data_IF_599187919926
#
_entry.id   IF_599187919926
#
_cell.length_a   1.000
_cell.length_b   1.000
_cell.length_c   1.000
_cell.angle_alpha   90.00
_cell.angle_beta   90.00
_cell.angle_gamma   90.00
#
_symmetry.space_group_name_H-M   'P 1'
#
loop_
_entity.id
_entity.type
_entity.pdbx_description
1 polymer ?
#
# COMPACT_ATOMS: atom_id res chain seq x y z
N UNK A 1 28.13 -16.11 -16.27
CA UNK A 1 26.42 -15.62 -16.82
C UNK A 1 26.12 -14.52 -17.41
N UNK A 2 25.97 -14.39 -18.84
CA UNK A 2 25.64 -12.85 -19.27
C UNK A 2 25.13 -12.17 -18.22
N UNK A 3 25.43 -10.72 -17.96
CA UNK A 3 24.18 -10.21 -17.35
C UNK A 3 23.56 -9.07 -18.40
N UNK A 4 22.71 -9.68 -18.25
CA UNK A 4 20.86 -9.19 -19.13
C UNK A 4 20.71 -8.42 -18.86
N UNK A 5 21.11 -7.15 -18.36
CA UNK A 5 20.84 -5.67 -18.09
C UNK A 5 20.62 -5.03 -18.96
N UNK A 6 19.95 -5.40 -20.31
CA UNK A 6 19.18 -4.70 -21.46
C UNK A 6 19.05 -3.02 -20.93
N UNK A 7 19.88 -2.21 -21.11
CA UNK A 7 19.81 -1.00 -20.37
C UNK A 7 18.25 -0.59 -21.32
N UNK A 8 17.64 -0.12 -19.79
CA UNK A 8 16.62 0.55 -19.56
C UNK A 8 16.66 1.82 -20.34
N UNK A 9 16.29 2.26 -21.43
CA UNK A 9 16.46 3.82 -21.79
C UNK A 9 16.33 4.94 -20.78
N UNK A 10 17.32 5.65 -20.32
CA UNK A 10 16.87 6.82 -19.20
C UNK A 10 17.24 6.85 -17.94
N UNK A 11 17.37 5.15 -17.63
CA UNK A 11 18.34 4.78 -16.79
C UNK A 11 19.87 4.75 -16.78
N UNK A 12 20.34 4.60 -15.15
CA UNK A 12 22.06 4.52 -15.78
C UNK A 12 22.20 3.03 -15.05
N UNK A 13 23.06 2.54 -15.30
CA UNK A 13 23.90 1.07 -14.94
C UNK A 13 23.69 0.84 -13.18
N UNK A 14 22.98 0.19 -12.65
CA UNK A 14 22.65 -0.08 -11.19
C UNK A 14 23.73 -1.25 -11.18
N UNK A 15 24.17 -0.94 -9.67
CA UNK A 15 25.24 -1.67 -9.50
C UNK A 15 24.42 -3.50 -8.53
N UNK A 16 25.19 -4.29 -8.25
CA UNK A 16 24.32 -5.48 -7.73
C UNK A 16 23.70 -5.03 -6.32
N UNK A 17 24.43 -4.33 -5.30
CA UNK A 17 23.50 -3.42 -4.28
C UNK A 17 22.50 -2.82 -4.69
N UNK A 18 22.60 -2.07 -5.81
CA UNK A 18 21.10 -1.16 -5.90
C UNK A 18 20.53 -2.09 -6.30
N UNK A 19 20.51 -3.25 -7.30
CA UNK A 19 19.71 -4.10 -7.30
C UNK A 19 19.17 -4.65 -6.22
N UNK A 20 19.93 -5.47 -5.70
CA UNK A 20 19.41 -5.52 -4.55
C UNK A 20 18.23 -4.46 -3.39
N UNK A 21 18.70 -3.63 -3.19
CA UNK A 21 18.02 -3.10 -2.55
C UNK A 21 16.69 -2.50 -3.12
N UNK A 22 16.72 -2.43 -4.57
CA UNK A 22 15.71 -2.31 -5.15
C UNK A 22 14.19 -3.53 -5.12
N UNK A 23 15.43 -4.80 -5.46
CA UNK A 23 14.06 -6.45 -4.89
C UNK A 23 13.72 -5.64 -3.65
N UNK A 24 14.11 -5.46 -2.58
CA UNK A 24 14.29 -5.68 -1.05
C UNK A 24 13.29 -4.55 -0.98
N UNK A 25 12.97 -3.10 -1.78
CA UNK A 25 12.03 -2.52 -1.66
C UNK A 25 10.38 -3.13 -1.78
N UNK A 26 11.18 -3.81 -3.34
CA UNK A 26 9.65 -4.87 -4.02
C UNK A 26 9.08 -5.45 -2.64
N UNK A 27 9.78 -6.11 -2.32
CA UNK A 27 9.18 -7.27 -1.01
C UNK A 27 8.44 -6.60 -0.09
N UNK A 28 9.05 -5.29 0.37
CA UNK A 28 8.48 -4.24 1.81
C UNK A 28 6.79 -4.13 1.00
N UNK A 29 7.13 -3.98 -0.58
CA UNK A 29 5.86 -2.84 -1.02
C UNK A 29 4.49 -4.65 -0.80
N UNK A 30 4.85 -5.55 -1.34
CA UNK A 30 4.10 -6.84 -1.07
C UNK A 30 3.90 -7.00 0.06
N UNK A 31 4.80 -6.90 1.09
CA UNK A 31 4.24 -7.03 2.54
C UNK A 31 3.11 -6.17 3.23
N UNK A 32 3.26 -4.33 2.60
CA UNK A 32 2.63 -3.85 3.07
C UNK A 32 0.85 -4.00 2.16
N UNK A 33 1.21 -4.50 0.93
CA UNK A 33 -0.31 -4.87 0.22
C UNK A 33 -1.08 -5.18 0.78
N UNK A 34 -0.41 -6.71 0.98
CA UNK A 34 -1.13 -7.63 1.91
C UNK A 34 -1.73 -6.82 3.29
N UNK A 35 -1.36 -5.98 4.11
CA UNK A 35 -1.56 -5.64 5.38
C UNK A 35 -2.63 -4.71 5.08
N UNK A 36 -2.99 -3.85 4.27
CA UNK A 36 -3.65 -3.07 3.36
C UNK A 36 -4.54 -3.92 3.10
N UNK A 37 -5.03 -5.30 2.47
CA UNK A 37 -5.94 -5.91 2.11
C UNK A 37 -6.57 -6.05 2.94
N UNK A 38 -6.00 -6.51 4.58
CA UNK A 38 -6.68 -6.99 5.56
C UNK A 38 -7.19 -5.91 6.56
N UNK A 39 -6.72 -5.20 6.44
CA UNK A 39 -7.08 -3.73 6.59
C UNK A 39 -8.74 -3.56 5.95
N UNK A 40 -8.64 -3.13 4.79
CA UNK A 40 -10.09 -3.42 3.80
C UNK A 40 -11.03 -3.89 4.31
N UNK A 41 -10.57 -5.72 4.27
CA UNK A 41 -11.50 -6.21 4.63
C UNK A 41 -11.76 -6.55 6.21
N UNK A 42 -11.17 -6.21 7.50
CA UNK A 42 -11.57 -5.53 8.81
C UNK A 42 -12.44 -4.71 8.78
N UNK A 43 -11.87 -3.49 8.18
CA UNK A 43 -13.11 -2.66 7.74
C UNK A 43 -14.58 -2.27 7.66
N UNK A 44 -14.48 -3.45 6.35
CA UNK A 44 -15.67 -3.93 6.21
C UNK A 44 -16.63 -4.42 6.79
N UNK A 45 -16.21 -5.44 6.85
CA UNK A 45 -17.18 -6.99 8.22
C UNK A 45 -16.89 -6.49 9.04
N UNK A 46 -16.55 -4.70 9.83
CA UNK A 46 -16.97 -3.96 11.26
C UNK A 46 -18.04 -3.32 10.76
N UNK A 47 -18.06 -2.40 9.62
CA UNK A 47 -19.26 -2.06 9.40
C UNK A 47 -20.58 -2.89 9.06
N UNK A 48 -20.31 -3.93 8.53
CA UNK A 48 -21.59 -4.99 7.89
C UNK A 48 -22.02 -5.94 9.39
N UNK A 49 -21.17 -5.59 10.36
CA UNK A 49 -21.76 -6.47 11.47
C UNK A 49 -22.26 -5.35 12.40
N UNK A 50 -22.08 -4.13 12.06
CA UNK A 50 -22.79 -2.70 12.76
C UNK A 50 -23.88 -2.67 12.76
N UNK A 51 -24.02 -2.92 10.90
CA UNK A 51 -25.01 -2.52 10.37
C UNK A 51 -26.24 -3.89 10.75
N UNK A 52 -25.85 -4.92 10.41
CA UNK A 52 -26.68 -5.87 10.56
C UNK A 52 -27.05 -6.22 12.32
N UNK A 53 -26.48 -5.58 13.09
CA UNK A 53 -26.97 -5.20 14.60
C UNK A 53 -28.00 -4.46 14.68
N UNK A 54 -27.71 -3.17 13.97
CA UNK A 54 -28.67 -2.12 14.38
C UNK A 54 -29.89 -2.68 13.38
N UNK A 55 -29.61 -3.37 12.57
CA UNK A 55 -31.26 -4.05 11.54
C UNK A 55 -32.07 -4.58 13.17
N UNK A 56 -31.09 -5.93 13.86
CA UNK A 56 -31.76 -6.41 14.44
C UNK A 56 -32.45 -5.92 15.75
N UNK A 57 -31.73 -5.24 16.23
CA UNK A 57 -31.82 -4.29 17.82
C UNK A 57 -32.74 -2.80 17.68
N UNK A 58 -31.99 -2.08 16.57
CA UNK A 58 -32.32 -0.93 16.16
C UNK A 58 -31.85 0.52 16.88
N UNK A 59 -30.47 -0.21 17.32
CA UNK A 59 -29.63 0.75 17.72
C UNK A 59 -28.38 0.57 16.68
N UNK A 60 -27.54 1.76 15.95
CA UNK A 60 -27.40 2.16 15.16
C UNK A 60 -26.15 2.76 15.61
N UNK A 61 -26.24 3.17 17.40
CA UNK A 61 -24.68 3.50 17.40
C UNK A 61 -23.17 3.27 17.01
N UNK A 62 -22.92 2.24 16.98
CA UNK A 62 -21.95 1.78 16.32
C UNK A 62 -21.83 1.83 14.90
N UNK A 63 -23.13 1.83 14.36
CA UNK A 63 -22.65 1.89 12.55
C UNK A 63 -22.13 3.22 12.38
N UNK A 64 -23.07 4.37 13.38
CA UNK A 64 -22.47 5.80 12.94
C UNK A 64 -21.55 6.09 13.83
N UNK A 65 -21.03 5.44 14.90
CA UNK A 65 -19.44 6.00 15.00
C UNK A 65 -18.74 5.61 14.16
N UNK A 66 -18.62 4.10 13.20
CA UNK A 66 -17.94 3.55 12.22
C UNK A 66 -17.87 4.67 10.91
N UNK A 67 -19.36 5.39 10.77
CA UNK A 67 -19.37 6.24 9.57
C UNK A 67 -18.63 7.22 9.97
N UNK A 68 -18.72 8.21 11.25
CA UNK A 68 -18.03 9.48 11.36
C UNK A 68 -16.43 8.92 11.97
N UNK A 69 -16.16 8.26 11.73
CA UNK A 69 -14.68 7.71 11.98
C UNK A 69 -14.04 7.35 10.69
N UNK A 70 -14.83 7.33 9.47
CA UNK A 70 -14.19 6.90 7.85
C UNK A 70 -13.03 6.04 7.96
N UNK A 71 -12.88 4.71 8.61
CA UNK A 71 -11.73 3.98 8.19
C UNK A 71 -11.52 3.29 7.41
N UNK A 72 -12.55 3.12 6.06
CA UNK A 72 -12.19 2.91 4.81
C UNK A 72 -11.54 3.78 4.38
N UNK A 73 -11.26 5.43 4.28
CA UNK A 73 -11.05 6.82 3.91
C UNK A 73 -9.68 6.30 4.78
N UNK A 74 -9.41 6.00 5.73
CA UNK A 74 -8.05 6.11 6.63
C UNK A 74 -7.32 5.31 6.05
N UNK A 75 -7.75 4.06 5.58
CA UNK A 75 -7.05 2.53 4.84
C UNK A 75 -6.41 3.52 3.54
N UNK A 76 -7.00 3.98 2.95
CA UNK A 76 -6.77 4.40 1.42
C UNK A 76 -5.83 5.48 0.88
N UNK A 77 -6.04 6.37 2.86
CA UNK A 77 -4.85 7.12 2.63
C UNK A 77 -3.73 6.87 3.04
N UNK A 78 -3.76 5.99 3.78
CA UNK A 78 -2.59 4.67 3.78
C UNK A 78 -1.70 4.40 3.16
N UNK A 79 -2.42 3.82 2.23
CA UNK A 79 -2.20 3.09 1.12
C UNK A 79 -1.75 3.70 0.20
N UNK A 80 -2.08 4.61 -0.17
CA UNK A 80 -2.03 5.90 -1.09
C UNK A 80 -0.10 6.17 -0.53
N UNK A 81 -0.21 6.85 0.71
CA UNK A 81 1.09 6.92 0.90
C UNK A 81 1.87 6.40 1.35
N UNK A 82 2.01 5.15 1.69
CA UNK A 82 2.69 3.62 1.79
C UNK A 82 3.11 3.65 0.04
N UNK A 83 2.69 3.50 -1.18
CA UNK A 83 2.69 3.63 -2.09
C UNK A 83 4.03 4.94 -2.87
N UNK A 84 3.12 5.98 -2.75
CA UNK A 84 4.31 7.00 -3.47
C UNK A 84 5.77 6.78 -2.02
N UNK A 85 5.42 6.94 -1.40
CA UNK A 85 6.99 6.76 -0.49
C UNK A 85 7.62 5.07 -0.84
N UNK A 86 7.33 4.02 -1.69
CA UNK A 86 8.43 3.41 -1.79
C UNK A 86 8.46 3.89 -3.32
N UNK A 87 7.48 4.26 -4.05
CA UNK A 87 8.03 4.93 -5.47
C UNK A 87 9.28 6.15 -5.06
N UNK A 88 8.91 7.11 -4.44
CA UNK A 88 10.00 8.15 -4.02
C UNK A 88 11.46 6.89 -3.55
N UNK A 89 11.54 6.23 -2.73
CA UNK A 89 12.80 5.18 -2.49
C UNK A 89 13.53 4.45 -3.24
N UNK A 90 12.29 3.98 -4.74
CA UNK A 90 12.79 3.27 -5.76
C UNK A 90 13.56 4.16 -6.45
N UNK A 91 12.94 5.65 -6.47
CA UNK A 91 13.40 6.68 -7.19
C UNK A 91 14.81 7.08 -6.93
N UNK A 92 15.20 7.39 -5.03
CA UNK A 92 16.20 7.55 -4.78
C UNK A 92 17.29 6.24 -4.75
N UNK A 93 17.23 5.38 -5.47
CA UNK A 93 18.16 4.10 -6.18
C UNK A 93 18.63 4.00 -7.06
N UNK A 94 17.24 4.49 -7.93
CA UNK A 94 17.33 4.56 -9.24
C UNK A 94 17.84 5.53 -9.91
N UNK A 95 18.20 6.42 -9.42
CA UNK A 95 18.05 8.14 -10.19
C UNK A 95 18.28 8.12 -11.23
N UNK A 96 16.68 8.24 -11.52
CA UNK A 96 16.96 8.89 -13.30
C UNK A 96 17.63 9.85 -13.40
N UNK A 97 18.03 10.16 -14.97
CA UNK A 97 18.61 11.43 -14.98
C UNK A 97 17.75 12.49 -15.71
N UNK A 98 16.43 12.28 -15.98
CA UNK A 98 15.31 12.50 -17.30
C UNK A 98 14.11 12.70 -16.11
N UNK A 99 12.92 13.74 -16.35
CA UNK A 99 12.11 14.04 -15.19
C UNK A 99 11.34 12.69 -15.97
#
# INVERSE_FOLDING_TARGET
MENQHTQIRGYRDLSKEEIDLMNEIKAKGAELGALVEKLFDHTRQQIDAANAHGTQTGDFSEFQRLTDAEPHHWVATGATNLQQGLMALTRAVAQPTTF
#
